data_IF_155255268522
#
_entry.id   IF_155255268522
#
_cell.length_a   1.000
_cell.length_b   1.000
_cell.length_c   1.000
_cell.angle_alpha   90.00
_cell.angle_beta   90.00
_cell.angle_gamma   90.00
#
_symmetry.space_group_name_H-M   'P 1'
#
loop_
_entity.id
_entity.type
_entity.pdbx_description
1 polymer ?
#
# COMPACT_ATOMS: atom_id res chain seq x y z
N UNK A 1 26.47 -1.54 -14.35
CA UNK A 1 25.63 -2.60 -15.01
C UNK A 1 24.72 -3.49 -14.22
N UNK A 2 24.77 -3.23 -12.07
CA UNK A 2 24.02 -4.18 -11.30
C UNK A 2 22.59 -3.58 -11.70
N UNK A 3 22.12 -2.68 -11.38
CA UNK A 3 20.60 -2.29 -11.55
C UNK A 3 19.98 -2.51 -12.51
N UNK A 4 20.83 -2.32 -14.14
CA UNK A 4 19.84 -2.75 -15.12
C UNK A 4 20.36 -4.51 -15.67
N UNK A 5 20.91 -4.85 -14.72
CA UNK A 5 21.17 -6.67 -14.92
C UNK A 5 20.55 -7.52 -13.88
N UNK A 6 19.31 -6.39 -12.84
CA UNK A 6 18.53 -6.95 -11.68
C UNK A 6 17.14 -6.63 -11.88
N UNK A 7 16.18 -7.63 -11.70
CA UNK A 7 14.53 -7.13 -11.76
C UNK A 7 14.34 -6.87 -10.50
N UNK A 8 13.44 -6.15 -10.31
CA UNK A 8 12.69 -5.61 -9.30
C UNK A 8 11.93 -6.66 -8.90
N UNK A 9 11.63 -6.11 -7.39
CA UNK A 9 10.35 -6.55 -7.03
C UNK A 9 9.04 -6.88 -7.28
N UNK A 10 8.35 -7.57 -7.24
CA UNK A 10 6.68 -7.71 -7.96
C UNK A 10 5.97 -6.20 -7.40
N UNK A 11 5.01 -6.18 -8.45
CA UNK A 11 3.93 -5.05 -8.49
C UNK A 11 2.71 -5.47 -7.26
N UNK A 12 2.99 -5.78 -6.14
CA UNK A 12 1.99 -6.20 -5.07
C UNK A 12 1.73 -6.02 -4.24
N UNK A 13 1.35 -5.88 -2.92
CA UNK A 13 0.75 -5.35 -1.52
C UNK A 13 1.86 -5.60 -0.84
N UNK A 14 2.63 -6.65 -0.95
CA UNK A 14 3.67 -7.31 -0.46
C UNK A 14 5.33 -6.50 -0.12
N UNK A 15 5.85 -5.71 0.71
CA UNK A 15 6.67 -4.67 0.70
C UNK A 15 7.82 -5.08 1.20
N UNK A 16 9.11 -4.85 1.05
CA UNK A 16 10.52 -5.79 1.21
C UNK A 16 10.52 -5.20 3.09
N UNK A 17 11.35 -5.79 3.86
CA UNK A 17 11.55 -5.56 5.21
C UNK A 17 12.70 -4.16 5.23
N UNK A 18 13.25 -4.69 4.22
CA UNK A 18 14.05 -2.76 4.37
C UNK A 18 13.36 -1.63 4.09
N UNK A 19 12.34 -1.99 3.63
CA UNK A 19 11.19 -0.88 3.82
C UNK A 19 10.07 -0.76 4.75
N UNK A 20 9.66 -1.50 5.13
CA UNK A 20 8.56 -1.68 6.07
C UNK A 20 8.90 -1.66 7.76
N UNK A 21 10.24 -2.23 7.82
CA UNK A 21 10.45 -2.51 9.22
C UNK A 21 12.25 -2.01 9.70
N UNK A 22 13.23 -1.79 8.13
CA UNK A 22 13.94 -1.23 8.51
C UNK A 22 14.81 -0.15 7.80
N UNK A 23 13.38 0.49 7.46
CA UNK A 23 13.82 2.43 6.93
C UNK A 23 14.69 3.05 8.07
N UNK A 24 15.70 4.09 7.52
CA UNK A 24 16.35 4.79 8.33
C UNK A 24 15.20 5.39 9.00
N UNK A 25 15.16 5.43 10.65
CA UNK A 25 14.25 6.22 11.19
C UNK A 25 15.10 7.90 11.54
N UNK A 26 14.05 8.89 12.46
CA UNK A 26 14.52 9.87 12.23
C UNK A 26 15.38 9.93 13.67
N UNK A 27 15.41 10.93 13.77
CA UNK A 27 16.71 11.15 15.26
C UNK A 27 16.52 10.50 15.93
N UNK A 28 15.47 9.85 16.75
CA UNK A 28 14.80 9.33 17.76
C UNK A 28 15.10 8.18 17.83
N UNK A 29 14.80 7.17 16.59
CA UNK A 29 14.63 5.59 16.18
C UNK A 29 15.80 5.46 15.30
N UNK A 30 16.58 4.51 14.91
CA UNK A 30 17.40 4.18 14.09
C UNK A 30 17.14 3.35 13.10
N UNK A 31 16.02 3.11 12.94
CA UNK A 31 14.22 2.35 12.13
C UNK A 31 13.51 2.89 12.26
N UNK A 32 12.20 2.50 11.25
CA UNK A 32 11.26 2.90 10.96
C UNK A 32 10.73 2.41 9.96
N UNK A 33 9.06 2.32 9.66
CA UNK A 33 8.50 1.57 8.96
C UNK A 33 7.94 2.66 7.88
N UNK A 34 8.62 3.02 6.90
CA UNK A 34 7.95 3.01 5.76
C UNK A 34 6.26 3.89 5.22
N UNK A 35 5.99 2.40 4.94
CA UNK A 35 4.47 2.16 4.73
C UNK A 35 3.58 2.76 5.69
N UNK A 36 3.59 2.51 7.55
CA UNK A 36 3.29 3.33 8.50
C UNK A 36 3.55 4.77 8.19
N UNK A 37 4.65 5.62 8.05
CA UNK A 37 5.05 6.95 7.69
C UNK A 37 4.07 7.26 6.51
N UNK A 38 4.27 6.84 5.38
CA UNK A 38 3.52 7.21 4.19
C UNK A 38 1.89 6.97 4.46
N UNK A 39 1.04 6.54 5.47
CA UNK A 39 0.03 6.41 5.67
C UNK A 39 0.25 7.60 6.40
N UNK A 40 0.53 7.55 7.55
CA UNK A 40 0.23 8.99 8.32
C UNK A 40 0.57 10.15 7.73
N UNK A 41 1.62 10.50 6.82
CA UNK A 41 1.69 11.28 6.02
C UNK A 41 0.53 11.79 5.31
N UNK A 42 -0.36 10.99 4.87
CA UNK A 42 -1.44 10.88 3.92
C UNK A 42 -2.46 11.74 4.85
N UNK A 43 -2.46 11.01 6.37
CA UNK A 43 -3.36 11.63 6.67
C UNK A 43 -3.31 13.10 7.17
N UNK A 44 -2.11 13.39 7.29
CA UNK A 44 -1.91 14.58 7.95
C UNK A 44 -1.80 15.55 7.01
N UNK A 45 -1.87 15.21 5.31
CA UNK A 45 -2.03 16.08 4.07
C UNK A 45 -3.80 16.21 4.02
N UNK A 46 -4.82 15.42 4.88
CA UNK A 46 -6.02 15.39 4.28
C UNK A 46 -6.47 14.34 3.27
N UNK A 47 -5.39 13.34 2.40
CA UNK A 47 -5.96 12.76 1.61
C UNK A 47 -7.32 12.61 1.60
N UNK A 48 -8.00 12.39 0.87
CA UNK A 48 -9.92 11.93 0.56
C UNK A 48 -9.65 10.00 0.52
N UNK A 49 -10.83 9.68 0.41
CA UNK A 49 -10.87 8.38 0.97
C UNK A 49 -10.65 8.08 -0.63
N UNK A 50 -10.38 6.21 -0.79
CA UNK A 50 -10.30 5.29 -2.13
C UNK A 50 -11.35 5.98 -3.13
N UNK A 51 -12.77 6.18 -2.46
CA UNK A 51 -13.90 6.12 -3.44
C UNK A 51 -14.11 7.71 -3.65
N UNK A 52 -13.14 8.60 -3.54
CA UNK A 52 -13.14 9.93 -3.41
C UNK A 52 -12.64 10.47 -4.72
N UNK A 53 -11.44 9.49 -4.33
CA UNK A 53 -10.13 9.83 -5.22
C UNK A 53 -10.47 8.96 -7.08
N UNK A 54 -11.30 8.10 -6.53
CA UNK A 54 -11.73 7.32 -7.60
C UNK A 54 -13.23 8.11 -8.68
N UNK A 55 -13.94 8.98 -7.55
CA UNK A 55 -15.18 9.63 -8.29
C UNK A 55 -14.25 10.97 -9.00
N UNK A 56 -13.42 11.71 -8.31
CA UNK A 56 -12.47 12.95 -9.14
C UNK A 56 -11.92 12.36 -10.45
N UNK A 57 -11.29 11.30 -10.34
CA UNK A 57 -10.80 10.75 -11.66
C UNK A 57 -11.68 10.36 -12.62
N UNK A 58 -13.57 10.03 -12.18
CA UNK A 58 -14.43 9.98 -13.14
C UNK A 58 -14.21 7.91 -13.48
N UNK A 59 -13.71 7.48 -12.49
CA UNK A 59 -13.72 6.38 -11.85
C UNK A 59 -14.89 5.99 -11.68
N UNK A 60 -15.67 4.44 -11.43
CA UNK A 60 -16.95 4.08 -10.81
C UNK A 60 -16.17 3.82 -9.14
N UNK A 61 -17.21 4.14 -8.43
CA UNK A 61 -17.00 3.60 -6.62
C UNK A 61 -16.85 2.19 -6.90
N UNK A 62 -16.04 1.85 -5.76
CA UNK A 62 -16.10 0.31 -5.13
C UNK A 62 -16.87 0.19 -3.93
N UNK A 63 -18.11 -0.66 -4.37
CA UNK A 63 -18.95 -0.80 -3.22
C UNK A 63 -18.85 -2.22 -2.40
N UNK A 64 -17.68 -3.04 -3.01
CA UNK A 64 -17.33 -4.72 -2.09
C UNK A 64 -15.81 -4.34 -1.47
N UNK A 65 -15.24 -4.93 -0.98
CA UNK A 65 -13.85 -5.20 -0.42
C UNK A 65 -12.88 -6.37 -2.01
N UNK A 66 -13.95 -6.93 -2.29
CA UNK A 66 -13.42 -8.39 -3.30
C UNK A 66 -13.50 -7.45 -4.90
N UNK A 67 -13.84 -6.30 -4.99
CA UNK A 67 -13.85 -5.73 -6.23
C UNK A 67 -12.94 -4.92 -6.28
N UNK A 68 -11.97 -4.66 -5.44
CA UNK A 68 -10.98 -3.61 -5.86
C UNK A 68 -9.81 -4.33 -6.25
N UNK A 69 -9.30 -5.95 -5.89
CA UNK A 69 -8.49 -6.64 -6.70
C UNK A 69 -9.02 -8.31 -6.95
N UNK A 70 -9.48 -8.11 -7.76
CA UNK A 70 -10.42 -9.67 -7.68
C UNK A 70 -9.38 -10.87 -8.11
N UNK A 71 -8.39 -10.85 -8.39
CA UNK A 71 -7.25 -11.69 -8.71
C UNK A 71 -6.66 -12.12 -7.12
N UNK A 72 -6.55 -11.03 -6.80
CA UNK A 72 -6.45 -11.10 -5.17
C UNK A 72 -7.60 -11.52 -4.50
N UNK A 73 -8.13 -11.56 -4.72
CA UNK A 73 -10.00 -11.92 -4.21
C UNK A 73 -9.43 -13.34 -4.08
N UNK A 74 -9.81 -13.51 -5.67
CA UNK A 74 -9.59 -15.45 -5.60
C UNK A 74 -8.57 -16.29 -5.16
N UNK A 75 -7.26 -15.08 -5.13
CA UNK A 75 -5.90 -16.27 -4.49
C UNK A 75 -6.03 -16.51 -2.96
N UNK A 76 -6.22 -14.85 -2.65
CA UNK A 76 -6.08 -14.84 -1.05
C UNK A 76 -7.03 -13.87 -0.48
N UNK A 77 -8.05 -14.64 -0.27
CA UNK A 77 -9.34 -13.51 -0.09
C UNK A 77 -8.76 -13.23 1.72
N UNK A 78 -8.50 -13.85 2.18
CA UNK A 78 -7.88 -13.45 3.45
C UNK A 78 -7.53 -12.09 4.13
N UNK A 79 -6.63 -11.55 3.21
CA UNK A 79 -6.13 -10.08 2.94
C UNK A 79 -7.22 -9.02 3.08
N UNK A 80 -8.58 -9.20 2.16
CA UNK A 80 -9.06 -8.20 1.57
C UNK A 80 -10.29 -8.37 2.68
N UNK A 81 -10.50 -9.76 3.60
CA UNK A 81 -11.29 -9.87 4.63
C UNK A 81 -11.10 -9.36 6.05
N UNK A 82 -9.32 -9.12 6.06
CA UNK A 82 -9.24 -8.49 7.06
C UNK A 82 -9.06 -7.33 7.41
N UNK A 83 -8.95 -6.61 6.70
CA UNK A 83 -9.39 -5.18 6.00
C UNK A 83 -10.76 -4.55 6.06
N UNK A 84 -11.57 -5.68 6.12
CA UNK A 84 -13.07 -5.07 6.38
C UNK A 84 -13.71 -5.42 7.64
N UNK A 85 -12.74 -5.78 8.63
CA UNK A 85 -13.08 -5.89 10.27
C UNK A 85 -12.50 -4.61 11.00
#
# INVERSE_FOLDING_TARGET
>A
MGMASQIAEKEDNIIVEDLRDYTYGPLRFSRSDLVAMTVQRGRDFGLPSYNQVREGLGLAPVERWGDINPQLNTANPQVLSELSM
#
